data_IF_839868165033
#
_entry.id   IF_839868165033
#
_cell.length_a   1.000
_cell.length_b   1.000
_cell.length_c   1.000
_cell.angle_alpha   90.00
_cell.angle_beta   90.00
_cell.angle_gamma   90.00
#
_symmetry.space_group_name_H-M   'P 1'
#
loop_
_entity.id
_entity.type
_entity.pdbx_description
1 polymer ?
#
# COMPACT_ATOMS: atom_id res chain seq x y z
N UNK A 1 -0.08 14.00 19.68
CA UNK A 1 1.32 13.80 20.07
C UNK A 1 1.89 12.84 19.63
N UNK A 2 2.54 11.94 18.35
CA UNK A 2 2.36 11.22 18.48
C UNK A 2 3.49 10.37 19.25
N UNK A 3 3.69 9.28 19.77
CA UNK A 3 5.00 8.51 19.98
C UNK A 3 5.45 7.67 19.25
N UNK A 4 6.53 7.57 18.88
CA UNK A 4 7.39 6.59 18.32
C UNK A 4 8.28 5.50 18.80
N UNK A 5 8.11 4.59 20.53
CA UNK A 5 8.58 4.33 20.89
C UNK A 5 8.05 2.27 20.82
N UNK A 6 8.52 1.95 19.42
CA UNK A 6 7.91 1.01 19.24
C UNK A 6 8.79 -0.14 18.18
N UNK A 7 10.26 0.31 17.98
CA UNK A 7 10.91 -0.80 17.27
C UNK A 7 11.63 -1.90 17.76
N UNK A 8 10.88 -2.93 16.84
CA UNK A 8 11.35 -4.43 17.32
C UNK A 8 12.35 -4.53 16.50
N UNK A 9 13.81 -4.93 16.26
CA UNK A 9 14.96 -5.43 15.31
C UNK A 9 14.35 -7.11 15.26
N UNK A 10 13.66 -7.17 14.12
CA UNK A 10 14.01 -8.57 13.92
C UNK A 10 15.23 -8.99 13.31
N UNK A 11 16.26 -10.00 13.43
CA UNK A 11 17.41 -10.69 13.04
C UNK A 11 16.73 -12.08 11.81
N UNK A 12 17.00 -11.06 10.63
CA UNK A 12 17.13 -11.97 9.63
C UNK A 12 17.83 -12.88 9.10
N UNK A 13 17.44 -13.85 9.10
CA UNK A 13 18.60 -15.39 8.00
C UNK A 13 19.36 -14.90 7.69
N UNK A 14 20.52 -15.22 7.82
CA UNK A 14 22.03 -15.15 6.77
C UNK A 14 21.67 -15.46 5.39
N UNK A 15 21.60 -15.07 4.20
CA UNK A 15 22.20 -14.93 3.09
C UNK A 15 23.70 -15.45 2.82
N UNK A 16 23.97 -16.29 1.71
CA UNK A 16 25.49 -16.75 1.59
C UNK A 16 26.69 -15.54 1.10
N UNK A 17 25.74 -14.43 1.18
CA UNK A 17 26.85 -13.16 0.06
C UNK A 17 26.91 -11.88 1.29
N UNK A 18 26.82 -12.35 2.61
CA UNK A 18 27.57 -11.32 3.59
C UNK A 18 26.90 -10.01 3.86
N UNK A 19 26.13 -9.41 3.32
CA UNK A 19 25.23 -8.33 3.50
C UNK A 19 24.26 -8.70 4.41
N UNK A 20 24.15 -8.41 5.61
CA UNK A 20 22.98 -8.61 6.42
C UNK A 20 22.38 -7.04 6.65
N UNK A 21 21.17 -6.93 5.42
CA UNK A 21 19.97 -6.05 5.13
C UNK A 21 19.43 -6.10 6.67
N UNK A 22 19.62 -5.21 7.58
CA UNK A 22 18.50 -4.69 8.43
C UNK A 22 17.43 -4.04 8.08
N UNK A 23 16.22 -4.17 8.67
CA UNK A 23 14.95 -4.31 8.42
C UNK A 23 14.79 -3.42 9.69
N UNK A 24 14.13 -2.27 9.45
CA UNK A 24 12.86 -1.82 10.79
C UNK A 24 11.85 -2.01 10.38
N UNK A 25 10.76 -2.36 11.36
CA UNK A 25 9.11 -2.71 11.10
C UNK A 25 8.87 -1.48 11.86
N UNK A 26 8.70 -0.45 11.68
CA UNK A 26 7.82 1.03 11.91
C UNK A 26 6.25 0.60 12.21
N UNK A 27 5.81 0.18 13.27
CA UNK A 27 4.25 -0.19 13.53
C UNK A 27 4.05 1.46 14.32
N UNK A 28 3.04 1.89 13.09
CA UNK A 28 2.87 3.15 13.00
C UNK A 28 0.64 2.50 14.10
N UNK A 29 0.82 3.31 15.20
CA UNK A 29 0.10 3.18 16.15
C UNK A 29 -0.31 4.62 16.57
N UNK A 30 -1.39 4.53 16.35
CA UNK A 30 -2.65 5.87 16.04
C UNK A 30 -3.10 6.43 17.03
N UNK A 31 -2.67 7.64 17.56
CA UNK A 31 -3.11 7.92 18.79
C UNK A 31 -4.35 7.84 19.78
N UNK A 32 -4.68 8.28 20.66
CA UNK A 32 -6.09 8.14 21.13
C UNK A 32 -6.60 9.08 21.00
N UNK A 33 -6.44 10.40 19.86
CA UNK A 33 -6.86 11.79 19.69
C UNK A 33 -8.24 11.04 18.94
N UNK A 34 -8.70 9.84 18.13
CA UNK A 34 -9.56 9.95 17.76
C UNK A 34 -10.59 9.05 18.38
N UNK A 35 -11.80 9.47 18.81
CA UNK A 35 -12.78 8.92 19.25
C UNK A 35 -13.63 7.37 18.61
N UNK A 36 -14.64 7.12 19.18
CA UNK A 36 -14.81 6.32 19.82
C UNK A 36 -15.46 5.17 17.99
N UNK A 37 -14.59 5.30 16.85
CA UNK A 37 -14.67 4.39 15.92
C UNK A 37 -14.14 3.02 15.88
N UNK A 38 -13.27 2.88 17.07
CA UNK A 38 -12.53 1.47 17.50
C UNK A 38 -13.13 0.50 17.53
N UNK A 39 -14.60 0.51 18.03
CA UNK A 39 -15.35 -0.36 17.91
C UNK A 39 -16.14 -0.60 16.47
N UNK A 40 -14.98 -1.76 16.13
CA UNK A 40 -15.49 -2.62 15.08
C UNK A 40 -16.75 -3.34 15.61
N UNK A 41 -17.43 -3.06 15.34
CA UNK A 41 -18.74 -3.50 14.47
C UNK A 41 -18.73 -3.84 13.37
N UNK A 42 -19.50 -5.15 13.25
CA UNK A 42 -19.30 -6.20 11.87
C UNK A 42 -20.47 -5.58 10.96
N UNK A 43 -20.19 -4.32 10.47
CA UNK A 43 -20.95 -3.70 9.28
C UNK A 43 -20.89 -4.54 8.09
N UNK A 44 -21.86 -5.72 8.26
CA UNK A 44 -22.01 -6.46 6.71
C UNK A 44 -22.44 -5.69 5.63
N UNK A 45 -21.54 -5.38 4.83
CA UNK A 45 -22.14 -5.04 3.83
C UNK A 45 -21.20 -5.55 2.53
N UNK A 46 -22.00 -6.76 1.67
CA UNK A 46 -22.11 -7.83 0.54
C UNK A 46 -22.47 -6.47 -0.61
N UNK A 47 -20.71 -6.37 -1.05
CA UNK A 47 -20.69 -5.89 -2.59
C UNK A 47 -19.50 -5.75 -2.67
N UNK A 48 -18.35 -6.39 -3.67
CA UNK A 48 -17.28 -5.52 -4.11
C UNK A 48 -17.56 -3.91 -4.74
N UNK A 49 -18.98 -3.57 -5.65
CA UNK A 49 -19.03 -2.10 -4.93
C UNK A 49 -17.95 -1.13 -3.97
N UNK A 50 -18.29 -1.93 -2.73
CA UNK A 50 -17.68 -0.65 -2.20
C UNK A 50 -16.03 -0.85 -1.75
N UNK A 51 -15.60 -1.60 -2.82
CA UNK A 51 -13.87 -0.99 -2.51
C UNK A 51 -13.68 -0.59 -3.69
N UNK A 52 -14.33 -0.60 -5.02
CA UNK A 52 -14.26 0.30 -6.11
C UNK A 52 -14.52 1.69 -5.86
N UNK A 53 -15.71 1.80 -5.39
CA UNK A 53 -15.90 3.15 -4.26
C UNK A 53 -15.08 3.58 -3.67
N UNK A 54 -14.56 2.98 -2.81
CA UNK A 54 -13.32 3.71 -1.88
C UNK A 54 -11.86 3.73 -2.39
N UNK A 55 -11.66 3.13 -3.42
CA UNK A 55 -10.56 3.09 -3.96
C UNK A 55 -10.48 4.30 -5.28
N UNK A 56 -11.42 4.65 -5.72
CA UNK A 56 -11.79 6.14 -6.49
C UNK A 56 -11.95 6.70 -5.72
N UNK A 57 -12.60 6.97 -4.43
CA UNK A 57 -12.38 8.05 -3.59
C UNK A 57 -10.90 8.64 -3.35
N UNK A 58 -10.48 7.40 -2.64
CA UNK A 58 -8.79 7.83 -2.39
C UNK A 58 -8.13 8.47 -4.22
N UNK A 59 -8.27 8.11 -4.95
CA UNK A 59 -7.58 8.70 -6.39
C UNK A 59 -8.18 9.76 -6.44
N UNK A 60 -9.55 10.14 -6.19
CA UNK A 60 -10.34 11.51 -6.52
C UNK A 60 -9.83 12.61 -5.43
N UNK A 61 -9.33 12.14 -4.18
CA UNK A 61 -9.38 12.96 -2.89
C UNK A 61 -7.57 13.38 -2.57
N UNK A 62 -6.90 12.49 -3.49
CA UNK A 62 -5.48 12.80 -3.17
C UNK A 62 -4.78 13.81 -3.42
N UNK A 63 -4.32 14.60 -2.83
CA UNK A 63 -3.42 15.76 -2.79
C UNK A 63 -1.87 15.56 -2.79
N UNK A 64 -1.37 16.00 -3.90
CA UNK A 64 0.16 15.76 -4.00
C UNK A 64 0.92 16.46 -3.52
N UNK A 65 0.20 17.69 -3.22
CA UNK A 65 0.64 19.37 -2.33
C UNK A 65 1.79 19.82 -3.37
N UNK A 66 1.61 19.79 -4.67
CA UNK A 66 2.42 20.54 -5.72
C UNK A 66 3.57 19.89 -5.92
N UNK A 67 3.28 18.50 -5.33
CA UNK A 67 4.61 17.66 -5.87
C UNK A 67 4.47 16.86 -7.31
N UNK A 68 5.07 16.14 -8.11
CA UNK A 68 5.55 15.65 -8.79
C UNK A 68 4.87 13.90 -8.57
N UNK A 69 3.82 13.61 -8.99
CA UNK A 69 3.25 11.91 -8.58
C UNK A 69 2.60 11.36 -9.30
N UNK A 70 1.89 9.92 -8.74
CA UNK A 70 1.03 8.30 -9.44
C UNK A 70 0.36 8.06 -8.43
N UNK A 71 -0.68 7.76 -8.04
CA UNK A 71 -1.49 7.34 -7.45
C UNK A 71 -2.16 5.92 -7.99
N UNK A 72 -2.08 4.70 -7.86
CA UNK A 72 -2.01 3.62 -8.72
C UNK A 72 -2.75 2.09 -7.83
N UNK A 73 -3.72 1.84 -8.12
CA UNK A 73 -4.16 0.75 -7.10
C UNK A 73 -3.85 -0.93 -8.06
N UNK A 74 -3.23 -1.77 -7.36
CA UNK A 74 -3.15 -3.29 -7.76
C UNK A 74 -4.45 -4.33 -6.57
N UNK A 75 -5.70 -4.70 -7.72
CA UNK A 75 -6.41 -5.66 -7.31
C UNK A 75 -5.75 -6.62 -7.06
N UNK A 76 -5.96 -7.61 -5.66
CA UNK A 76 -5.88 -8.93 -5.07
C UNK A 76 -6.61 -10.36 -5.84
N UNK A 77 -6.13 -10.29 -7.07
CA UNK A 77 -7.37 -11.89 -7.54
C UNK A 77 -7.22 -12.81 -7.01
N UNK A 78 -8.41 -13.53 -6.72
CA UNK A 78 -7.81 -15.00 -6.13
C UNK A 78 -7.33 -15.64 -6.93
N UNK A 79 -6.39 -16.58 -5.86
CA UNK A 79 -5.62 -18.28 -5.91
C UNK A 79 -6.77 -18.83 -6.24
N UNK A 80 -6.98 -19.47 -7.67
CA UNK A 80 -7.78 -20.93 -7.93
C UNK A 80 -7.50 -21.83 -6.92
N UNK A 81 -6.34 -21.95 -6.05
CA UNK A 81 -5.93 -22.81 -4.80
C UNK A 81 -6.76 -22.31 -3.55
N UNK A 82 -7.51 -23.32 -3.21
CA UNK A 82 -7.96 -22.97 -1.58
C UNK A 82 -6.86 -23.12 -0.48
N UNK A 83 -5.97 -23.59 -0.64
CA UNK A 83 -4.68 -23.81 0.48
C UNK A 83 -3.54 -22.79 -0.07
N UNK A 84 -3.45 -22.08 -0.99
CA UNK A 84 -2.61 -20.99 -1.08
C UNK A 84 -3.06 -19.36 -0.20
N UNK A 85 -2.19 -19.32 1.03
CA UNK A 85 -2.43 -17.97 1.62
C UNK A 85 -2.05 -16.51 0.80
N UNK A 86 -1.89 -16.43 -0.84
CA UNK A 86 -1.64 -15.48 -1.27
C UNK A 86 -2.59 -15.18 -2.44
N UNK A 87 -2.06 -14.11 -3.46
CA UNK A 87 -3.20 -13.63 -4.14
C UNK A 87 -2.40 -13.13 -5.93
N UNK A 88 -3.24 -13.28 -7.00
CA UNK A 88 -2.43 -12.53 -8.17
C UNK A 88 -2.60 -10.55 -7.90
N UNK A 89 -1.60 -10.04 -8.32
CA UNK A 89 -1.69 -8.97 -8.10
C UNK A 89 -1.68 -8.44 -9.52
N UNK A 90 -3.19 -7.61 -9.86
CA UNK A 90 -3.25 -7.33 -11.08
C UNK A 90 -3.53 -5.55 -11.23
N UNK A 91 -2.56 -5.25 -12.10
CA UNK A 91 -2.72 -3.67 -12.10
C UNK A 91 -4.03 -2.53 -12.82
N UNK A 92 -4.75 -2.14 -12.12
CA UNK A 92 -6.18 -1.62 -12.49
C UNK A 92 -5.62 -0.59 -13.64
N UNK A 93 -6.88 -0.05 -14.10
CA UNK A 93 -6.64 0.70 -15.17
C UNK A 93 -6.55 2.10 -14.80
N UNK A 94 -7.33 2.36 -13.14
CA UNK A 94 -7.23 3.70 -12.33
C UNK A 94 -6.24 3.88 -11.83
N UNK A 95 -5.64 4.99 -11.86
CA UNK A 95 -4.76 5.75 -11.62
C UNK A 95 -5.10 7.49 -11.50
N UNK A 96 -4.29 8.01 -10.57
CA UNK A 96 -4.58 9.67 -10.51
C UNK A 96 -3.18 9.93 -10.62
N UNK A 97 -2.66 10.69 -11.75
CA UNK A 97 -1.22 11.68 -11.85
C UNK A 97 -1.57 12.43 -11.28
N UNK A 98 -0.52 13.59 -10.80
CA UNK A 98 -0.63 14.75 -10.01
C UNK A 98 -0.39 15.45 -11.40
N UNK A 99 -0.87 17.04 -11.69
CA UNK A 99 -0.96 17.73 -12.58
C UNK A 99 0.64 18.26 -13.16
N UNK A 100 1.37 17.85 -12.48
CA UNK A 100 3.04 18.38 -13.00
C UNK A 100 3.62 17.07 -13.64
N UNK A 101 4.27 17.33 -14.34
CA UNK A 101 4.69 16.16 -15.83
C UNK A 101 6.59 16.01 -15.39
N UNK A 102 6.20 14.42 -15.06
CA UNK A 102 7.42 13.65 -14.79
C UNK A 102 7.49 12.79 -15.82
N UNK A 103 8.61 12.79 -16.48
CA UNK A 103 8.74 11.51 -17.32
C UNK A 103 9.17 9.66 -16.59
N UNK A 104 9.99 10.30 -15.38
CA UNK A 104 9.86 8.97 -14.90
C UNK A 104 9.25 8.44 -13.87
N UNK A 105 7.86 8.83 -13.69
CA UNK A 105 6.85 8.65 -13.58
C UNK A 105 5.87 7.48 -14.51
N UNK A 106 5.72 8.28 -15.78
CA UNK A 106 5.24 7.59 -16.87
C UNK A 106 5.87 6.39 -17.50
N UNK A 107 7.42 6.05 -17.32
CA UNK A 107 8.29 5.26 -17.14
C UNK A 107 8.01 4.13 -16.38
N UNK A 108 7.67 4.91 -14.95
CA UNK A 108 7.81 3.45 -14.07
C UNK A 108 6.65 2.91 -14.25
N UNK A 109 4.97 3.83 -13.95
CA UNK A 109 3.72 3.11 -14.98
C UNK A 109 3.80 1.66 -15.98
N UNK A 110 4.75 2.46 -17.11
CA UNK A 110 4.71 1.47 -18.14
C UNK A 110 5.34 0.45 -17.91
N UNK A 111 6.54 -0.07 -17.19
CA UNK A 111 6.79 -0.61 -16.18
C UNK A 111 6.34 -1.92 -15.37
N UNK A 112 5.05 -1.46 -14.30
CA UNK A 112 4.37 -1.86 -14.04
C UNK A 112 3.63 -2.46 -14.47
N UNK A 113 2.65 -1.94 -16.03
CA UNK A 113 1.92 -2.74 -16.70
C UNK A 113 2.69 -3.81 -17.47
N UNK A 114 3.69 -3.75 -17.83
CA UNK A 114 4.72 -4.69 -18.68
C UNK A 114 5.00 -5.92 -17.46
N UNK A 115 4.94 -5.44 -15.78
CA UNK A 115 5.06 -6.89 -15.23
C UNK A 115 4.00 -6.81 -14.61
N UNK A 116 2.50 -6.32 -14.95
CA UNK A 116 1.34 -6.93 -14.80
C UNK A 116 0.79 -8.63 -14.38
N UNK A 117 0.21 -8.83 -13.66
CA UNK A 117 -0.64 -10.01 -12.82
C UNK A 117 0.77 -10.75 -12.70
N UNK A 118 1.42 -10.75 -11.12
CA UNK A 118 1.99 -11.28 -10.36
C UNK A 118 1.59 -12.11 -9.58
N UNK A 119 1.82 -13.21 -9.52
CA UNK A 119 1.61 -13.91 -7.88
C UNK A 119 2.45 -13.76 -6.87
N UNK A 120 1.75 -13.60 -5.81
CA UNK A 120 2.61 -13.04 -4.34
C UNK A 120 2.11 -14.11 -3.28
N UNK A 121 2.67 -14.77 -3.15
CA UNK A 121 2.41 -15.79 -2.15
C UNK A 121 3.13 -15.54 -0.65
N UNK A 122 3.43 -16.71 0.40
CA UNK A 122 4.12 -16.48 1.52
C UNK A 122 5.12 -16.81 1.11
N UNK A 123 5.48 -17.53 0.32
CA UNK A 123 6.88 -18.15 0.69
C UNK A 123 7.39 -17.68 -1.01
N UNK A 124 6.93 -16.67 -1.84
CA UNK A 124 7.45 -16.15 -2.99
C UNK A 124 8.48 -14.76 -2.52
N UNK A 125 9.55 -15.22 -3.12
CA UNK A 125 10.40 -14.08 -2.91
C UNK A 125 9.86 -12.97 -4.10
N UNK A 126 9.50 -11.94 -3.81
CA UNK A 126 9.06 -10.75 -4.40
C UNK A 126 9.70 -9.41 -4.29
N UNK A 127 11.49 -9.82 -3.71
CA UNK A 127 12.17 -8.81 -3.87
C UNK A 127 11.96 -7.41 -3.52
N UNK A 128 12.53 -6.31 -4.26
CA UNK A 128 12.17 -4.83 -4.21
C UNK A 128 10.95 -4.09 -4.84
N UNK A 129 9.86 -5.32 -5.00
CA UNK A 129 8.71 -4.82 -5.32
C UNK A 129 7.63 -4.71 -4.33
N UNK A 130 7.71 -3.11 -3.70
CA UNK A 130 6.68 -2.68 -2.73
C UNK A 130 5.46 -3.45 -2.76
N UNK A 131 4.25 -3.25 -3.50
CA UNK A 131 3.18 -3.91 -3.41
C UNK A 131 3.28 -5.36 -3.43
N UNK A 132 4.07 -6.31 -3.84
CA UNK A 132 4.07 -7.50 -3.68
C UNK A 132 4.78 -7.73 -1.97
N UNK A 133 5.45 -7.14 -1.48
CA UNK A 133 5.75 -7.16 0.03
C UNK A 133 4.74 -6.59 0.66
N UNK A 134 3.91 -5.75 0.39
CA UNK A 134 2.51 -4.82 1.01
C UNK A 134 1.56 -6.01 0.89
N UNK A 135 1.37 -6.66 0.05
CA UNK A 135 0.49 -7.84 -0.17
C UNK A 135 1.00 -9.17 0.60
N UNK A 136 2.01 -9.53 0.75
CA UNK A 136 2.58 -11.05 1.38
C UNK A 136 2.64 -10.58 3.24
N UNK A 137 3.09 -9.42 3.30
CA UNK A 137 3.17 -8.93 4.71
C UNK A 137 1.68 -8.28 5.21
N UNK A 138 1.07 -7.90 4.43
CA UNK A 138 -0.33 -7.05 4.90
C UNK A 138 -0.26 -5.95 5.98
N UNK A 139 1.04 -5.48 5.77
CA UNK A 139 1.36 -4.07 6.66
C UNK A 139 1.65 -2.88 5.04
N UNK A 140 1.59 -1.82 5.35
CA UNK A 140 1.99 -1.18 4.94
C UNK A 140 3.51 -0.75 4.71
N UNK A 141 3.88 -0.21 3.66
CA UNK A 141 5.52 -0.32 3.09
C UNK A 141 6.01 1.22 2.69
N UNK A 142 6.90 1.79 2.72
CA UNK A 142 7.42 2.55 1.72
C UNK A 142 9.13 2.59 1.56
N UNK A 143 9.47 3.80 0.72
CA UNK A 143 10.63 3.85 0.35
C UNK A 143 11.86 4.36 1.58
N UNK A 144 12.55 3.72 2.54
CA UNK A 144 13.38 4.71 3.12
C UNK A 144 14.52 4.77 2.13
N UNK A 145 15.31 5.92 2.94
CA UNK A 145 16.49 5.85 2.11
C UNK A 145 17.52 4.84 2.17
N UNK A 146 18.40 4.85 1.15
CA UNK A 146 19.41 3.90 -0.08
C UNK A 146 18.97 2.88 -1.10
N UNK A 147 17.62 3.19 -1.69
CA UNK A 147 17.54 2.66 -2.66
C UNK A 147 17.99 3.22 -3.76
N UNK A 148 18.34 3.14 -5.09
CA UNK A 148 19.09 3.74 -6.33
C UNK A 148 17.91 4.53 -7.30
N UNK A 149 16.92 4.36 -7.00
CA UNK A 149 16.10 5.23 -8.35
C UNK A 149 15.41 6.28 -7.80
N UNK A 150 15.66 7.25 -6.95
CA UNK A 150 15.84 8.62 -6.48
C UNK A 150 13.99 9.38 -6.12
N UNK A 151 13.30 7.58 -6.51
CA UNK A 151 12.05 8.31 -6.43
C UNK A 151 11.71 7.69 -5.05
N UNK A 152 10.46 7.92 -4.71
CA UNK A 152 10.01 7.56 -3.19
C UNK A 152 8.63 6.83 -3.48
N UNK A 153 7.70 5.85 -2.81
CA UNK A 153 6.98 4.87 -2.93
C UNK A 153 6.02 4.72 -1.57
N UNK A 154 5.19 4.72 -1.24
CA UNK A 154 4.37 3.96 -0.63
C UNK A 154 3.05 3.10 -0.70
N UNK A 155 3.11 1.68 -0.23
CA UNK A 155 2.30 1.25 -0.45
C UNK A 155 1.26 0.70 0.87
N UNK A 156 -0.17 0.56 0.48
CA UNK A 156 -0.99 0.48 1.73
C UNK A 156 -2.21 -0.19 0.95
N UNK A 157 -2.33 -1.68 2.11
CA UNK A 157 -2.82 -2.60 2.02
C UNK A 157 -4.23 -2.12 1.92
N UNK A 158 -5.20 -2.44 1.35
CA UNK A 158 -6.75 -2.38 1.11
C UNK A 158 -7.39 -3.67 1.29
N UNK A 159 -8.67 -3.87 2.55
CA UNK A 159 -9.44 -5.09 2.59
C UNK A 159 -10.95 -4.83 2.86
N UNK A 160 -11.40 -6.04 1.73
CA UNK A 160 -12.31 -6.32 1.99
C UNK A 160 -13.15 -5.90 3.17
N UNK A 161 -14.42 -4.76 3.04
CA UNK A 161 -15.34 -5.37 4.57
C UNK A 161 -16.02 -6.51 4.41
N UNK A 162 -15.73 -6.73 6.29
CA UNK A 162 -16.45 -7.90 6.90
C UNK A 162 -15.50 -7.93 8.03
N UNK A 163 -15.99 -9.36 8.77
CA UNK A 163 -15.25 -10.07 9.94
C UNK A 163 -14.01 -10.52 9.67
N UNK A 164 -13.67 -10.98 8.65
CA UNK A 164 -12.41 -11.39 8.13
C UNK A 164 -11.58 -10.20 7.58
N UNK A 165 -10.48 -9.94 7.45
CA UNK A 165 -9.48 -9.30 7.48
C UNK A 165 -9.43 -9.69 5.46
N UNK A 166 -9.89 -9.90 4.48
CA UNK A 166 -9.43 -10.16 2.85
C UNK A 166 -8.96 -9.25 2.66
N UNK A 167 -7.45 -9.35 1.72
CA UNK A 167 -7.12 -8.31 0.69
C UNK A 167 -7.43 -8.36 -0.07
N UNK A 168 -8.24 -7.04 -0.75
CA UNK A 168 -8.98 -6.39 -1.37
C UNK A 168 -7.47 -6.34 -2.13
N UNK A 169 -6.49 -5.24 -2.33
CA UNK A 169 -5.49 -4.65 -3.41
C UNK A 169 -4.33 -4.02 -2.52
N UNK A 170 -3.70 -3.65 -2.97
CA UNK A 170 -2.69 -2.58 -2.73
C UNK A 170 -2.78 -1.17 -3.21
N UNK A 171 -2.89 -0.50 -2.95
CA UNK A 171 -2.46 1.40 -2.79
C UNK A 171 -1.43 1.63 -3.32
N UNK A 172 -1.23 2.25 -4.14
CA UNK A 172 0.47 2.63 -4.33
C UNK A 172 0.87 3.88 -4.56
N UNK A 173 1.54 4.79 -4.16
CA UNK A 173 2.18 6.34 -4.34
C UNK A 173 3.11 5.98 -5.00
N UNK A 174 3.69 6.84 -5.90
CA UNK A 174 4.86 6.90 -6.33
C UNK A 174 5.27 8.27 -6.55
N UNK A 175 6.38 9.16 -6.00
CA UNK A 175 6.81 10.35 -6.02
C UNK A 175 7.89 10.55 -7.20
N UNK A 176 8.11 11.77 -7.37
CA UNK A 176 9.09 11.63 -8.53
C UNK A 176 10.33 11.80 -7.27
N UNK A 177 10.38 12.35 -6.33
CA UNK A 177 11.45 12.64 -5.54
C UNK A 177 10.73 11.72 -3.70
N UNK A 178 12.01 11.20 -3.32
CA UNK A 178 11.75 10.50 -1.85
C UNK A 178 10.93 12.32 -0.92
N UNK A 179 9.86 11.91 -0.07
CA UNK A 179 9.50 11.84 0.96
C UNK A 179 10.38 11.72 2.53
N UNK A 180 10.98 12.63 3.10
CA UNK A 180 11.09 12.19 4.45
C UNK A 180 10.68 10.97 5.07
N UNK A 181 9.19 11.54 5.35
CA UNK A 181 8.42 10.81 5.96
C UNK A 181 6.88 10.48 5.04
N UNK A 182 6.52 9.56 5.12
CA UNK A 182 5.35 9.06 3.68
C UNK A 182 3.91 9.42 5.06
N UNK A 183 3.71 9.90 6.13
CA UNK A 183 2.82 10.26 7.49
C UNK A 183 1.61 10.64 6.77
N UNK A 184 1.96 11.77 5.92
CA UNK A 184 0.95 12.70 5.59
C UNK A 184 -0.48 11.63 4.30
N UNK A 185 1.03 11.56 3.79
CA UNK A 185 0.14 10.53 2.27
C UNK A 185 -0.70 9.36 2.83
N UNK A 186 0.15 8.20 3.82
CA UNK A 186 -0.81 7.46 4.37
C UNK A 186 -1.98 7.64 4.94
N UNK A 187 -2.13 8.97 6.11
CA UNK A 187 -3.03 9.44 6.45
C UNK A 187 -4.21 10.34 5.70
N UNK A 188 -4.05 10.65 4.32
CA UNK A 188 -4.77 11.03 3.12
C UNK A 188 -5.67 9.60 2.91
N UNK A 189 -5.07 8.62 2.43
CA UNK A 189 -5.41 7.50 2.03
C UNK A 189 -6.27 6.83 2.99
N UNK A 190 -6.05 6.65 4.24
CA UNK A 190 -6.91 6.14 5.70
C UNK A 190 -7.90 7.19 5.98
N UNK A 191 -8.08 8.05 5.94
CA UNK A 191 -9.02 9.02 5.84
C UNK A 191 -10.07 8.16 4.88
N UNK A 192 -9.51 8.72 3.77
CA UNK A 192 -10.48 8.52 2.37
C UNK A 192 -11.58 7.15 2.59
N UNK A 193 -10.37 6.17 2.98
CA UNK A 193 -10.80 4.62 3.10
C UNK A 193 -12.01 4.62 3.90
N UNK A 194 -11.56 5.16 4.90
CA UNK A 194 -12.85 5.10 6.11
C UNK A 194 -13.91 6.39 6.34
N UNK A 195 -13.69 7.36 5.19
CA UNK A 195 -15.62 7.68 5.62
C UNK A 195 -16.43 7.31 4.92
N UNK A 196 -17.37 7.19 5.62
CA UNK A 196 -18.60 6.82 4.45
C UNK A 196 -19.80 7.84 4.51
N UNK A 197 -20.18 8.37 2.80
CA UNK A 197 -20.71 9.62 2.75
C UNK A 197 -22.36 9.16 2.59
N UNK A 198 -23.10 9.15 3.37
CA UNK A 198 -24.46 9.02 3.48
C UNK A 198 -24.56 9.66 2.33
N UNK A 199 -25.39 8.83 1.02
CA UNK A 199 -26.56 9.78 0.08
C UNK A 199 -27.34 9.95 0.63
#
# INVERSE_FOLDING_TARGET
MLDLSGSKSLKGVTSQDGKQSSFKIVKMTVGPEFGPCFLIKPYISTSDVKIDSRVKRVLDDIDFQGKPGLVQFWECGASGDREDNGCYLLLTDRVRVSGIRDNRLEAYRWTCLNNNYRFVGREKNVGNWFAGRAAQTKVADYQYDGEASGMGQLVVPVYHPGAVLKLAGILEIVTAQRNETYTADFNQIQSSLMTCRSK
#
